data_IF_814033004720
#
_entry.id   IF_814033004720
#
_cell.length_a   1.000
_cell.length_b   1.000
_cell.length_c   1.000
_cell.angle_alpha   90.00
_cell.angle_beta   90.00
_cell.angle_gamma   90.00
#
_symmetry.space_group_name_H-M   'P 1'
#
loop_
_entity.id
_entity.type
_entity.pdbx_description
1 polymer ?
#
# COMPACT_ATOMS: atom_id res chain seq x y z
N UNK A 1 11.72 -0.78 -8.51
CA UNK A 1 11.78 -0.45 -7.31
C UNK A 1 10.74 -1.24 -6.32
N UNK A 2 10.90 -2.35 -5.81
CA UNK A 2 9.99 -3.25 -5.20
C UNK A 2 9.51 -2.06 -3.75
N UNK A 3 8.26 -1.30 -3.26
CA UNK A 3 7.25 -0.44 -2.53
C UNK A 3 6.88 -1.35 -1.32
N UNK A 4 7.32 -2.51 -0.50
CA UNK A 4 7.24 -3.00 0.91
C UNK A 4 6.24 -2.48 1.10
N UNK A 5 5.27 -2.81 1.94
CA UNK A 5 4.13 -2.49 3.20
C UNK A 5 4.89 -2.45 4.45
N UNK A 6 5.95 -2.75 4.22
CA UNK A 6 6.73 -2.09 6.16
C UNK A 6 6.90 -0.80 5.77
N UNK A 7 6.18 -0.34 7.40
CA UNK A 7 6.51 1.07 8.03
C UNK A 7 5.81 1.88 6.82
N UNK A 8 5.21 1.62 5.97
CA UNK A 8 4.66 2.63 4.91
C UNK A 8 5.29 3.50 4.31
N UNK A 9 6.30 2.44 3.68
CA UNK A 9 7.56 3.32 3.03
C UNK A 9 7.09 3.70 1.82
N UNK A 10 6.11 2.82 1.10
CA UNK A 10 5.38 3.20 -0.09
C UNK A 10 4.35 4.37 -0.21
N UNK A 11 4.63 4.85 0.72
CA UNK A 11 3.71 6.19 0.78
C UNK A 11 4.71 7.41 0.63
N UNK A 12 5.69 7.49 -0.24
CA UNK A 12 7.14 8.34 0.04
C UNK A 12 6.94 8.41 -1.85
N UNK A 13 6.25 7.77 -2.26
CA UNK A 13 6.46 7.62 -3.77
C UNK A 13 5.19 8.34 -4.34
N UNK A 14 5.43 8.68 -5.48
CA UNK A 14 4.07 9.18 -6.36
C UNK A 14 3.91 8.69 -7.58
N UNK A 15 3.55 6.98 -7.84
CA UNK A 15 3.50 6.44 -8.73
C UNK A 15 2.40 7.08 -9.62
N UNK A 16 2.75 6.70 -10.84
CA UNK A 16 1.76 7.10 -12.33
C UNK A 16 1.26 5.77 -12.07
N UNK A 17 1.35 4.45 -12.04
CA UNK A 17 0.85 3.03 -12.10
C UNK A 17 1.19 2.26 -10.61
N UNK A 18 0.05 2.20 -9.73
CA UNK A 18 0.14 0.60 -8.59
C UNK A 18 -0.63 -0.03 -9.09
N UNK A 19 0.51 -1.18 -8.58
CA UNK A 19 0.27 -2.62 -9.06
C UNK A 19 0.16 -3.19 -7.55
N UNK A 20 -0.65 -3.89 -6.54
CA UNK A 20 -0.88 -4.38 -5.50
C UNK A 20 -1.80 -6.14 -6.32
N UNK A 21 -0.66 -7.03 -6.10
CA UNK A 21 -0.21 -8.36 -6.50
C UNK A 21 -1.41 -9.32 -4.98
N UNK A 22 -1.14 -8.83 -4.06
CA UNK A 22 -1.72 -9.65 -2.76
C UNK A 22 -2.10 -8.54 -1.62
N UNK A 23 -2.87 -8.45 -0.98
CA UNK A 23 -3.30 -7.94 -0.16
C UNK A 23 -3.32 -9.02 1.42
N UNK A 24 -2.33 -9.15 2.13
CA UNK A 24 -2.42 -10.19 3.20
C UNK A 24 -2.02 -9.49 4.36
N UNK A 25 -3.21 -9.80 5.43
CA UNK A 25 -2.02 -9.12 6.86
C UNK A 25 -0.79 -10.01 6.86
N UNK A 26 0.60 -9.09 6.59
CA UNK A 26 1.66 -9.99 7.61
C UNK A 26 2.39 -8.37 7.97
N UNK A 27 2.71 -8.57 9.17
CA UNK A 27 3.06 -7.82 9.69
C UNK A 27 2.30 -7.33 11.22
N UNK A 28 1.26 -7.74 11.38
CA UNK A 28 0.62 -7.81 12.85
C UNK A 28 1.15 -7.07 13.90
N UNK A 29 2.70 -6.89 14.06
CA UNK A 29 3.84 -6.17 14.71
C UNK A 29 3.59 -4.72 14.93
N UNK A 30 3.09 -4.02 13.38
CA UNK A 30 3.20 -3.14 13.45
C UNK A 30 2.21 -2.55 13.11
N UNK A 31 0.96 -3.03 12.33
CA UNK A 31 -0.15 -2.78 12.07
C UNK A 31 -1.34 -3.05 13.29
N UNK A 32 -1.96 -1.95 13.95
CA UNK A 32 -2.60 -1.96 14.65
C UNK A 32 -3.68 -3.10 14.85
N UNK A 33 -4.17 -3.08 13.51
CA UNK A 33 -6.04 -3.78 13.02
C UNK A 33 -5.94 -3.72 11.49
N UNK A 34 -7.06 -4.88 11.06
CA UNK A 34 -7.16 -4.59 9.34
C UNK A 34 -7.27 -3.40 8.89
N UNK A 35 -8.16 -2.17 10.05
CA UNK A 35 -8.42 -1.19 9.73
C UNK A 35 -6.82 -0.20 8.68
N UNK A 36 -5.98 -0.16 10.13
CA UNK A 36 -5.12 0.39 9.74
C UNK A 36 -3.78 0.07 8.96
N UNK A 37 -4.20 -1.41 8.41
CA UNK A 37 -3.49 -1.62 6.84
C UNK A 37 -4.24 -1.25 5.81
N UNK A 38 -5.38 -1.19 6.02
CA UNK A 38 -6.74 -0.77 5.07
C UNK A 38 -6.23 0.48 4.36
N UNK A 39 -6.10 1.69 5.55
CA UNK A 39 -5.90 3.01 5.37
C UNK A 39 -4.73 3.25 5.05
N UNK A 40 -3.45 2.18 4.84
CA UNK A 40 -1.83 3.00 4.40
C UNK A 40 -2.36 2.38 2.87
N UNK A 41 -3.00 1.51 2.27
CA UNK A 41 -3.54 1.51 1.27
C UNK A 41 -3.99 2.07 0.67
N UNK A 42 -5.22 2.59 1.04
CA UNK A 42 -5.93 3.73 0.55
C UNK A 42 -5.63 5.12 0.28
N UNK A 43 -4.04 5.43 1.07
CA UNK A 43 -3.59 6.07 1.39
C UNK A 43 -2.48 6.70 -0.09
N UNK A 44 -1.93 5.27 -0.72
CA UNK A 44 -1.16 4.93 -1.69
C UNK A 44 -2.27 5.05 -2.90
N UNK A 45 -3.42 4.58 -2.96
CA UNK A 45 -4.16 5.07 -4.10
C UNK A 45 -4.50 6.27 -4.14
N UNK A 46 -4.72 7.20 -3.20
CA UNK A 46 -4.50 8.47 -3.14
C UNK A 46 -3.66 9.13 -4.00
N UNK A 47 -2.33 8.61 -3.68
CA UNK A 47 -0.94 8.95 -4.37
C UNK A 47 -0.72 8.57 -5.51
N UNK A 48 -1.87 7.35 -5.87
CA UNK A 48 -1.82 7.26 -7.65
C UNK A 48 -2.48 8.07 -8.52
N UNK A 49 -1.47 8.57 -9.68
CA UNK A 49 -1.90 9.65 -10.43
C UNK A 49 -2.71 8.97 -11.67
N UNK A 50 -2.04 7.68 -12.11
CA UNK A 50 -2.58 6.96 -13.52
C UNK A 50 -3.75 5.60 -12.69
N UNK A 51 -3.12 4.74 -13.03
CA UNK A 51 -3.54 3.74 -12.93
C UNK A 51 -3.42 2.67 -11.42
N UNK A 52 -4.71 2.08 -11.51
CA UNK A 52 -4.42 0.88 -10.10
C UNK A 52 -4.91 -0.08 -10.81
N UNK A 53 -4.03 -1.24 -10.20
CA UNK A 53 -4.43 -2.65 -11.04
C UNK A 53 -4.42 -3.47 -9.46
N UNK A 54 -4.90 -4.29 -9.66
CA UNK A 54 -5.29 -4.69 -8.16
C UNK A 54 -5.31 -6.56 -9.17
N UNK A 55 -4.65 -7.45 -8.70
CA UNK A 55 -4.68 -9.15 -8.78
C UNK A 55 -5.91 -10.00 -7.44
#
# INVERSE_FOLDING_TARGET
>A
MEACEYKRSFLKYLPFITVITNIEIDHLDYYKDLNDYMNAFFALQNQTSGYIILN
#
